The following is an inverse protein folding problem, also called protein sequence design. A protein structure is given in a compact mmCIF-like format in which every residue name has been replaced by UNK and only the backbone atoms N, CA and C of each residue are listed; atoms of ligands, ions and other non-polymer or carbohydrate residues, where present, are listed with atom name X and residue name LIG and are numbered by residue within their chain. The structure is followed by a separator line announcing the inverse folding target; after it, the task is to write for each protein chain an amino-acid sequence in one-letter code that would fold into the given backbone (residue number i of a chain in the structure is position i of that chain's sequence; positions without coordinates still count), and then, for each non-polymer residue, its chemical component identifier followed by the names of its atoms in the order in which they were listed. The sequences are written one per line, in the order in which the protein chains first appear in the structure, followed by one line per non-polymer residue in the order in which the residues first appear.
data_IF_650453132155
#
_entry.id   IF_650453132155
#
_cell.length_a   1.000
_cell.length_b   1.000
_cell.length_c   1.000
_cell.angle_alpha   90.00
_cell.angle_beta   90.00
_cell.angle_gamma   90.00
#
_symmetry.space_group_name_H-M   'P 1'
#
loop_
_entity.id
_entity.type
_entity.pdbx_description
1 polymer ?
#
# COMPACT_ATOMS: atom_id res chain seq x y z
N UNK A 1 5.34 2.46 -7.81
CA UNK A 1 6.04 1.89 -6.49
C UNK A 1 4.45 2.62 -5.80
N UNK A 2 4.39 1.83 -4.82
CA UNK A 2 2.85 2.42 -4.02
C UNK A 2 3.28 2.62 -2.77
N UNK A 3 4.18 2.03 -1.93
CA UNK A 3 4.79 2.53 -1.05
C UNK A 3 6.03 3.22 -1.42
N UNK A 4 6.75 4.94 -0.54
CA UNK A 4 7.77 5.04 -0.98
C UNK A 4 7.97 5.14 0.71
N UNK A 5 9.14 5.55 0.83
CA UNK A 5 9.98 5.96 1.90
C UNK A 5 10.61 8.14 1.76
N UNK A 6 10.12 8.58 2.56
CA UNK A 6 10.59 9.71 2.69
C UNK A 6 10.88 10.09 3.97
N UNK A 7 11.92 10.51 4.11
CA UNK A 7 12.75 11.03 5.48
C UNK A 7 12.31 11.93 6.31
N UNK A 8 11.55 11.61 7.55
CA UNK A 8 11.01 12.60 8.31
C UNK A 8 11.89 14.02 8.88
N UNK A 9 11.83 15.06 9.51
CA UNK A 9 12.53 15.79 10.11
C UNK A 9 13.84 15.45 10.99
N UNK A 10 13.84 14.46 11.20
CA UNK A 10 14.72 13.68 12.04
C UNK A 10 15.71 12.99 11.57
N UNK A 11 15.35 12.97 10.15
CA UNK A 11 15.89 12.23 9.26
C UNK A 11 16.11 10.39 8.69
N UNK A 12 14.78 10.53 10.26
CA UNK A 12 14.28 8.92 9.27
C UNK A 12 13.68 8.65 8.64
N UNK A 13 13.47 7.48 7.89
CA UNK A 13 12.54 6.81 6.55
C UNK A 13 11.26 6.56 7.28
N UNK A 14 10.41 7.14 6.91
CA UNK A 14 9.03 6.82 7.02
C UNK A 14 8.07 6.60 5.83
N UNK A 15 7.32 5.33 5.86
CA UNK A 15 7.08 4.91 4.79
C UNK A 15 5.56 5.97 4.67
N UNK A 16 5.40 6.26 3.30
CA UNK A 16 4.52 7.15 2.86
C UNK A 16 3.83 6.40 1.33
N UNK A 17 2.43 6.70 1.46
CA UNK A 17 1.40 6.06 0.32
C UNK A 17 1.23 7.37 -0.79
N UNK A 18 1.53 7.24 -2.31
CA UNK A 18 1.45 8.15 -2.82
C UNK A 18 0.38 7.79 -3.19
N UNK A 19 -1.24 8.76 -3.49
CA UNK A 19 -2.17 8.79 -4.71
C UNK A 19 -1.41 8.81 -5.82
N UNK A 20 -2.24 7.73 -6.73
CA UNK A 20 -1.87 7.52 -8.05
C UNK A 20 -2.59 8.18 -8.47
N UNK A 21 -3.68 8.81 -8.84
CA UNK A 21 -4.23 9.92 -8.90
C UNK A 21 -3.55 11.22 -9.30
N UNK A 22 -3.21 11.67 -8.60
CA UNK A 22 -2.62 13.34 -8.22
C UNK A 22 -1.16 13.06 -8.06
N UNK A 23 -0.57 11.94 -8.01
CA UNK A 23 1.06 12.17 -7.13
C UNK A 23 0.77 12.68 -5.82
N UNK A 24 0.65 13.10 -5.20
CA UNK A 24 0.71 13.82 -3.92
C UNK A 24 -0.01 12.38 -2.59
N UNK A 25 0.88 12.90 -1.48
CA UNK A 25 1.26 11.98 -0.38
C UNK A 25 -0.34 11.77 0.40
N UNK A 26 -0.62 10.30 0.52
CA UNK A 26 -1.70 10.38 1.67
C UNK A 26 -1.05 10.42 3.17
N UNK A 27 -1.06 11.45 3.58
CA UNK A 27 -0.63 11.45 4.93
C UNK A 27 -1.81 10.48 6.37
N UNK A 28 -3.00 10.99 5.88
CA UNK A 28 -3.38 9.78 6.68
C UNK A 28 -4.14 9.05 5.98
N UNK A 29 -4.20 7.03 5.94
CA UNK A 29 -3.97 6.14 5.41
C UNK A 29 -5.88 5.81 5.52
N UNK A 30 -6.43 6.99 6.83
CA UNK A 30 -7.92 6.55 6.50
C UNK A 30 -8.64 7.25 5.68
N UNK A 31 -7.97 8.13 5.10
CA UNK A 31 -8.80 9.23 4.28
C UNK A 31 -8.59 8.56 2.55
N UNK A 32 -7.94 7.57 2.45
CA UNK A 32 -7.57 6.88 1.14
C UNK A 32 -8.18 5.75 0.86
N UNK A 33 -8.28 5.25 0.00
CA UNK A 33 -8.70 3.46 -0.47
C UNK A 33 -7.50 3.18 -1.38
N UNK A 34 -7.89 1.66 -1.07
CA UNK A 34 -6.82 0.48 -1.85
C UNK A 34 -7.72 0.15 -3.06
N UNK A 35 -7.51 -0.02 -4.17
CA UNK A 35 -8.39 -0.60 -5.04
C UNK A 35 -7.52 -1.76 -5.87
N UNK A 36 -8.02 -3.13 -5.94
CA UNK A 36 -7.11 -4.16 -6.54
C UNK A 36 -8.59 -4.18 -7.72
N UNK A 37 -7.50 -4.51 -8.79
CA UNK A 37 -8.61 -5.12 -9.99
C UNK A 37 -8.98 -6.41 -9.87
N UNK A 38 -10.47 -6.75 -9.92
CA UNK A 38 -11.15 -7.98 -10.08
C UNK A 38 -9.94 -8.94 -11.10
N UNK A 39 -9.55 -9.88 -10.68
CA UNK A 39 -9.12 -10.83 -11.57
C UNK A 39 -10.16 -11.14 -12.83
N UNK A 40 -9.90 -11.19 -13.78
CA UNK A 40 -10.42 -12.02 -14.80
C UNK A 40 -10.42 -13.23 -15.31
N UNK A 41 -11.32 -13.97 -15.35
CA UNK A 41 -10.76 -15.84 -15.08
C UNK A 41 -10.08 -16.14 -16.47
N UNK A 42 -9.76 -15.77 -17.32
CA UNK A 42 -9.24 -15.92 -18.82
C UNK A 42 -7.70 -15.47 -18.13
N UNK A 43 -7.03 -14.42 -16.82
CA UNK A 43 -5.79 -14.23 -17.04
C UNK A 43 -5.06 -15.21 -15.61
N UNK A 44 -5.43 -16.62 -15.55
CA UNK A 44 -4.52 -16.80 -14.65
C UNK A 44 -3.04 -16.34 -14.59
N UNK A 45 -2.39 -16.12 -13.08
CA UNK A 45 -0.98 -15.82 -12.68
C UNK A 45 -0.79 -14.22 -13.06
N UNK A 46 -1.72 -13.71 -13.19
CA UNK A 46 -1.68 -12.28 -13.43
C UNK A 46 -1.26 -10.70 -12.06
N UNK A 47 -0.02 -10.30 -12.02
CA UNK A 47 0.20 -9.45 -11.02
C UNK A 47 -0.53 -8.63 -10.84
N UNK A 48 -1.67 -8.83 -9.80
CA UNK A 48 -2.21 -7.80 -9.89
C UNK A 48 -1.58 -6.65 -8.73
N UNK A 49 -2.05 -5.45 -9.40
CA UNK A 49 -0.98 -4.21 -8.67
C UNK A 49 -2.23 -3.02 -8.42
N UNK A 50 -2.27 -3.11 -6.96
CA UNK A 50 -2.40 -2.19 -5.85
C UNK A 50 -2.90 -0.75 -6.85
N UNK A 51 -3.78 -0.38 -6.83
CA UNK A 51 -3.93 1.49 -7.03
C UNK A 51 -4.50 2.23 -5.48
N UNK A 52 -3.44 3.28 -5.04
CA UNK A 52 -4.29 4.18 -4.25
C UNK A 52 -4.70 5.35 -4.49
N UNK A 53 -5.77 5.81 -4.09
CA UNK A 53 -6.65 6.98 -4.02
C UNK A 53 -6.87 7.30 -2.96
N UNK A 54 -6.16 9.12 -2.96
CA UNK A 54 -6.86 9.67 -1.88
C UNK A 54 -8.32 10.09 -1.91
N UNK A 55 -8.79 10.35 -0.76
CA UNK A 55 -10.32 10.67 -1.47
C UNK A 55 -11.05 11.89 -2.11
N UNK A 56 -10.18 12.86 -2.56
CA UNK A 56 -10.25 14.05 -3.12
C UNK A 56 -9.91 13.06 -5.22
N UNK A 57 -9.41 12.01 -5.33
CA UNK A 57 -9.42 11.40 -6.46
C UNK A 57 -10.15 10.13 -6.48
N UNK A 58 -10.30 9.74 -5.16
CA UNK A 58 -11.65 8.56 -5.16
C UNK A 58 -12.68 9.38 -5.88
N UNK A 59 -13.12 10.29 -5.10
CA UNK A 59 -14.20 11.16 -5.81
C UNK A 59 -14.85 11.13 -7.32
N UNK A 60 -13.25 11.74 -7.63
CA UNK A 60 -13.53 11.55 -9.40
C UNK A 60 -13.75 9.98 -10.28
N UNK A 61 -12.94 9.59 -9.51
CA UNK A 61 -12.85 8.17 -10.47
C UNK A 61 -14.00 7.40 -10.19
N UNK A 62 -14.99 7.27 -9.06
CA UNK A 62 -16.26 7.08 -9.14
C UNK A 62 -17.54 7.29 -10.28
N UNK A 63 -16.86 8.40 -11.06
CA UNK A 63 -17.79 9.53 -11.65
C UNK A 63 -17.43 8.75 -12.77
N UNK A 64 -16.25 8.57 -13.33
CA UNK A 64 -15.70 8.00 -14.35
C UNK A 64 -15.23 5.98 -15.03
N UNK A 65 -15.57 5.31 -14.11
CA UNK A 65 -14.91 4.33 -14.21
C UNK A 65 -15.71 2.78 -13.44
N UNK A 66 -16.73 3.24 -13.25
CA UNK A 66 -18.04 2.28 -12.71
C UNK A 66 -17.78 1.39 -11.47
N UNK A 67 -17.88 0.92 -10.46
CA UNK A 67 -18.01 0.15 -9.06
C UNK A 67 -16.87 -0.38 -9.24
N UNK A 68 -15.45 -0.40 -9.14
CA UNK A 68 -14.58 -1.09 -8.36
C UNK A 68 -14.31 -1.25 -7.43
N UNK A 69 -14.14 -2.59 -6.57
CA UNK A 69 -13.87 -2.94 -5.34
C UNK A 69 -12.95 -2.41 -4.41
N UNK A 70 -13.18 -1.39 -3.58
CA UNK A 70 -12.48 -0.83 -3.12
C UNK A 70 -12.30 -0.74 -1.41
N UNK A 71 -11.28 -1.07 -1.02
CA UNK A 71 -10.58 -1.21 0.50
C UNK A 71 -10.31 -0.02 0.91
N UNK A 72 -10.55 0.12 2.45
CA UNK A 72 -9.78 1.57 2.97
C UNK A 72 -8.33 0.91 3.01
N UNK A 73 -7.26 1.52 3.08
CA UNK A 73 -6.07 1.69 3.15
C UNK A 73 -5.51 0.77 3.97
N UNK A 74 -5.68 0.71 5.39
CA UNK A 74 -5.67 0.58 6.77
C UNK A 74 -5.96 -0.94 6.84
N UNK A 75 -7.47 -1.10 6.50
CA UNK A 75 -8.14 -2.78 6.04
C UNK A 75 -7.17 -3.23 5.01
N UNK A 76 -6.77 -2.97 3.77
CA UNK A 76 -5.64 -3.03 3.00
C UNK A 76 -4.48 -3.75 3.51
N UNK A 77 -3.87 -2.92 4.40
CA UNK A 77 -2.76 -3.06 4.49
C UNK A 77 -2.83 -4.16 6.01
N UNK A 78 -4.32 -4.12 6.61
CA UNK A 78 -4.04 -5.58 7.73
C UNK A 78 -4.13 -6.57 6.87
N UNK A 79 -5.25 -6.65 5.81
CA UNK A 79 -5.26 -8.05 4.63
C UNK A 79 -3.73 -8.01 4.39
N UNK A 80 -3.22 -7.35 3.43
CA UNK A 80 -1.72 -8.07 3.26
C UNK A 80 -1.25 -8.23 4.14
N UNK A 81 -0.67 -8.04 5.04
CA UNK A 81 0.09 -8.45 6.52
C UNK A 81 -0.61 -9.64 7.25
N UNK A 82 -1.87 -10.16 6.82
CA UNK A 82 -2.27 -11.44 7.18
C UNK A 82 -2.24 -12.70 6.32
N UNK A 83 -2.40 -12.00 5.23
CA UNK A 83 -1.93 -12.75 3.82
C UNK A 83 -0.97 -13.32 3.68
N UNK A 84 0.07 -12.58 3.71
CA UNK A 84 1.53 -12.90 3.67
C UNK A 84 1.90 -13.77 5.32
N UNK A 85 1.28 -13.93 6.08
CA UNK A 85 1.40 -14.84 7.45
C UNK A 85 2.62 -14.30 8.31
N UNK A 86 3.08 -13.17 7.98
CA UNK A 86 4.13 -12.61 8.80
C UNK A 86 3.49 -12.86 9.99
N UNK A 87 4.49 -13.40 10.82
CA UNK A 87 4.19 -13.93 12.61
C UNK A 87 4.78 -12.57 13.15
N UNK A 88 4.77 -11.87 14.29
CA UNK A 88 5.86 -11.44 14.80
C UNK A 88 6.89 -11.64 14.86
N UNK A 89 7.66 -12.98 14.80
CA UNK A 89 8.56 -13.87 15.01
C UNK A 89 9.37 -13.57 13.95
N UNK A 90 9.04 -13.37 12.85
CA UNK A 90 9.51 -13.59 11.08
C UNK A 90 10.17 -11.85 11.02
N UNK A 91 9.17 -11.02 11.65
CA UNK A 91 9.36 -9.36 11.75
C UNK A 91 10.88 -9.25 12.13
N UNK A 92 11.25 -9.87 12.94
CA UNK A 92 11.79 -9.99 14.41
C UNK A 92 13.32 -10.21 13.47
N UNK A 93 12.93 -11.67 13.00
CA UNK A 93 14.40 -12.58 12.60
C UNK A 93 14.55 -11.37 11.18
N UNK A 94 14.06 -11.05 10.65
CA UNK A 94 14.53 -9.91 9.27
C UNK A 94 14.41 -8.71 10.18
N UNK A 95 14.38 -8.26 10.81
CA UNK A 95 14.95 -6.27 11.74
C UNK A 95 16.10 -6.97 12.36
N UNK A 96 16.13 -8.08 12.78
CA UNK A 96 17.89 -8.61 13.32
C UNK A 96 18.88 -8.61 12.46
N UNK A 97 18.53 -9.40 10.90
CA UNK A 97 18.87 -9.95 9.59
C UNK A 97 19.75 -8.05 9.31
N UNK A 98 18.83 -7.57 8.93
CA UNK A 98 19.00 -5.77 8.63
C UNK A 98 20.15 -5.42 9.44
N UNK A 99 20.07 -5.26 10.69
CA UNK A 99 20.61 -4.41 12.05
C UNK A 99 22.21 -4.90 11.83
N UNK A 100 22.64 -6.51 11.43
CA UNK A 100 23.84 -6.93 11.52
C UNK A 100 24.09 -6.81 9.84
N UNK A 101 23.43 -6.79 8.92
CA UNK A 101 23.72 -6.67 7.26
C UNK A 101 24.23 -4.78 7.54
N UNK A 102 23.87 -3.72 8.18
CA UNK A 102 24.21 -2.81 8.61
C UNK A 102 25.10 -2.23 9.23
N UNK A 103 25.69 -3.30 9.91
CA UNK A 103 27.13 -2.99 10.69
C UNK A 103 28.26 -3.20 9.89
N UNK A 104 28.32 -3.41 8.30
CA UNK A 104 29.60 -3.33 7.59
C UNK A 104 29.46 -2.41 6.63
#
# INVERSE_FOLDING_TARGET
MAIVFQLDKSGNPSPEITCDGCGGVIHDHTQGVAILETPRAEEPEKVLKPIFLCKGCEEKTDKTAGPRRKVPIDQFLVQMVNSVQLLPNDLEAVGRRMMQDAKY
#
